data_IF_831185867009
#
_entry.id   IF_831185867009
#
_cell.length_a   1.000
_cell.length_b   1.000
_cell.length_c   1.000
_cell.angle_alpha   90.00
_cell.angle_beta   90.00
_cell.angle_gamma   90.00
#
_symmetry.space_group_name_H-M   'P 1'
#
loop_
_entity.id
_entity.type
_entity.pdbx_description
1 polymer ?
#
# COMPACT_ATOMS: atom_id res chain seq x y z
N UNK A 1 32.92 -2.23 55.97
CA UNK A 1 31.67 -2.06 56.05
C UNK A 1 31.17 -0.80 55.14
N UNK A 2 30.01 -1.27 54.08
CA UNK A 2 29.47 -2.58 54.15
C UNK A 2 28.80 -3.03 53.03
N UNK A 3 28.47 -4.01 53.00
CA UNK A 3 27.84 -4.79 52.05
C UNK A 3 25.97 -4.46 52.33
N UNK A 4 25.40 -4.11 50.83
CA UNK A 4 24.06 -4.91 50.88
C UNK A 4 23.31 -4.93 49.47
N UNK A 5 23.03 -5.68 48.96
CA UNK A 5 22.55 -6.35 47.78
C UNK A 5 21.17 -6.21 48.12
N UNK A 6 20.21 -5.52 46.98
CA UNK A 6 18.61 -5.65 47.45
C UNK A 6 18.00 -6.59 46.14
N UNK A 7 18.18 -7.88 46.59
CA UNK A 7 16.31 -8.56 46.15
C UNK A 7 16.14 -8.54 45.23
N UNK A 8 16.19 -9.88 44.22
CA UNK A 8 15.11 -10.14 43.05
C UNK A 8 13.77 -10.33 43.55
N UNK A 9 12.50 -9.56 42.62
CA UNK A 9 11.43 -10.30 42.77
C UNK A 9 10.82 -11.19 42.25
N UNK A 10 10.99 -12.17 41.75
CA UNK A 10 10.40 -13.11 40.82
C UNK A 10 8.96 -12.75 41.06
N UNK A 11 7.70 -12.41 40.07
CA UNK A 11 6.21 -12.60 40.38
C UNK A 11 5.67 -13.38 39.24
N UNK A 12 5.64 -14.92 39.60
CA UNK A 12 4.57 -15.85 39.09
C UNK A 12 3.28 -15.46 39.50
N UNK A 13 2.57 -15.45 38.31
CA UNK A 13 1.20 -15.72 38.88
C UNK A 13 0.91 -16.35 37.84
N UNK A 14 0.32 -17.67 38.10
CA UNK A 14 -0.71 -18.80 37.52
C UNK A 14 -2.11 -18.79 36.52
N UNK A 15 -2.13 -19.21 35.41
CA UNK A 15 -3.32 -19.46 35.67
C UNK A 15 -4.51 -18.78 35.38
N UNK A 16 -5.29 -18.98 34.48
CA UNK A 16 -6.48 -19.10 34.33
C UNK A 16 -7.16 -19.70 32.87
N UNK A 17 -7.52 -19.98 32.06
CA UNK A 17 -8.16 -20.60 31.01
C UNK A 17 -9.64 -20.64 30.86
N UNK A 18 -10.36 -19.95 30.31
CA UNK A 18 -11.25 -20.29 30.42
C UNK A 18 -12.25 -20.44 29.04
N UNK A 19 -12.42 -21.79 28.55
CA UNK A 19 -12.80 -22.37 27.85
C UNK A 19 -14.25 -22.11 28.07
N UNK A 20 -14.93 -21.26 26.62
CA UNK A 20 -16.63 -21.19 26.20
C UNK A 20 -17.11 -21.77 25.05
N UNK A 21 -17.33 -22.93 25.50
CA UNK A 21 -18.83 -23.15 24.65
C UNK A 21 -19.31 -22.43 23.30
N UNK A 22 -18.98 -23.37 21.81
CA UNK A 22 -19.65 -23.31 21.13
C UNK A 22 -20.79 -24.72 20.51
N UNK A 23 -22.23 -23.96 20.46
CA UNK A 23 -23.06 -24.75 19.83
C UNK A 23 -22.92 -25.95 18.86
N UNK A 24 -22.89 -26.93 18.36
CA UNK A 24 -23.05 -27.88 17.32
C UNK A 24 -24.64 -28.14 17.33
N UNK A 25 -24.80 -27.59 15.78
CA UNK A 25 -25.83 -28.23 15.32
C UNK A 25 -26.11 -28.91 13.69
N UNK A 26 -25.73 -30.16 14.02
CA UNK A 26 -26.38 -30.88 12.59
C UNK A 26 -26.46 -31.25 11.34
N UNK A 27 -26.01 -31.73 10.89
CA UNK A 27 -26.07 -32.83 9.86
C UNK A 27 -27.41 -33.16 9.15
N UNK A 28 -27.83 -32.98 7.70
CA UNK A 28 -28.36 -33.85 7.62
C UNK A 28 -28.44 -34.46 6.02
N UNK A 29 -28.06 -35.64 5.55
CA UNK A 29 -27.96 -36.22 4.52
C UNK A 29 -29.06 -36.31 3.38
N UNK A 30 -28.67 -35.67 1.62
CA UNK A 30 -29.17 -36.76 0.58
C UNK A 30 -30.30 -37.08 0.10
N UNK A 31 -30.81 -36.43 -0.49
CA UNK A 31 -31.22 -37.31 -1.80
C UNK A 31 -31.21 -36.88 -3.31
N UNK A 32 -30.35 -37.71 -4.30
CA UNK A 32 -30.55 -37.65 -5.74
C UNK A 32 -32.10 -37.36 -6.18
N UNK A 33 -32.07 -36.48 -7.33
CA UNK A 33 -32.86 -36.77 -8.38
C UNK A 33 -32.42 -36.45 -9.81
N UNK A 34 -32.27 -37.25 -10.51
CA UNK A 34 -31.07 -37.21 -11.54
C UNK A 34 -32.58 -36.61 -12.95
N UNK A 35 -31.83 -35.79 -13.37
CA UNK A 35 -32.55 -35.41 -15.00
C UNK A 35 -32.04 -34.01 -15.59
N UNK A 36 -30.81 -33.95 -16.26
CA UNK A 36 -30.50 -32.46 -17.06
C UNK A 36 -31.87 -32.33 -17.60
N UNK A 37 -31.56 -31.29 -18.26
CA UNK A 37 -31.73 -30.65 -19.72
C UNK A 37 -30.36 -29.79 -20.05
N UNK A 38 -29.74 -29.94 -21.18
CA UNK A 38 -28.79 -29.30 -21.99
C UNK A 38 -29.27 -27.70 -21.81
N UNK A 39 -28.47 -27.24 -21.05
CA UNK A 39 -28.64 -25.52 -21.20
C UNK A 39 -28.26 -25.33 -22.46
N UNK A 40 -28.39 -24.56 -23.71
CA UNK A 40 -27.81 -24.48 -24.54
C UNK A 40 -27.38 -22.90 -23.69
N UNK A 41 -25.63 -23.15 -23.83
CA UNK A 41 -25.19 -21.68 -23.80
C UNK A 41 -25.04 -20.56 -24.51
N UNK A 42 -26.21 -19.83 -24.14
CA UNK A 42 -26.42 -18.45 -24.59
C UNK A 42 -24.99 -17.75 -24.03
N UNK A 43 -24.10 -17.25 -25.09
CA UNK A 43 -23.11 -16.41 -25.07
C UNK A 43 -23.73 -15.29 -24.60
N UNK A 44 -24.22 -14.34 -23.54
CA UNK A 44 -24.84 -13.20 -23.81
C UNK A 44 -23.35 -12.25 -23.59
N UNK A 45 -23.01 -11.80 -24.65
CA UNK A 45 -22.11 -10.58 -24.94
C UNK A 45 -22.35 -10.06 -23.91
N UNK A 46 -22.01 -10.04 -22.92
CA UNK A 46 -21.79 -8.58 -21.70
C UNK A 46 -21.31 -7.29 -22.51
N UNK A 47 -22.72 -6.70 -22.36
CA UNK A 47 -22.31 -5.17 -22.82
C UNK A 47 -21.05 -4.77 -22.33
N UNK A 48 -20.53 -4.27 -23.56
CA UNK A 48 -19.30 -3.07 -23.22
C UNK A 48 -19.02 -2.36 -22.36
N UNK A 49 -19.22 -2.71 -20.81
CA UNK A 49 -19.20 -1.60 -19.62
C UNK A 49 -17.91 -0.70 -20.11
N UNK A 50 -18.34 0.74 -20.33
CA UNK A 50 -17.80 1.46 -20.58
C UNK A 50 -16.41 1.58 -19.14
N UNK A 51 -15.13 0.58 -18.80
CA UNK A 51 -14.58 0.90 -17.75
C UNK A 51 -14.14 2.19 -18.06
N UNK A 52 -14.16 2.49 -16.46
CA UNK A 52 -13.58 4.11 -16.08
C UNK A 52 -12.24 3.67 -16.59
N UNK A 53 -11.28 4.23 -16.88
CA UNK A 53 -10.04 4.38 -17.17
C UNK A 53 -9.06 4.83 -16.35
N UNK A 54 -9.89 6.01 -15.77
CA UNK A 54 -9.43 6.53 -14.39
C UNK A 54 -9.90 6.46 -13.47
N UNK A 55 -9.60 6.49 -11.94
CA UNK A 55 -10.34 6.72 -11.03
C UNK A 55 -9.79 8.07 -10.24
N UNK A 56 -10.43 8.52 -9.47
CA UNK A 56 -10.20 9.59 -8.13
C UNK A 56 -9.49 9.02 -7.15
N UNK A 57 -7.99 9.48 -6.92
CA UNK A 57 -7.71 9.34 -5.22
C UNK A 57 -7.23 10.26 -4.55
N UNK A 58 -6.78 9.86 -3.22
CA UNK A 58 -6.16 10.87 -2.45
C UNK A 58 -5.15 10.38 -1.93
N UNK A 59 -3.80 10.90 -2.50
CA UNK A 59 -2.33 10.62 -2.17
C UNK A 59 -2.01 11.35 -0.17
N UNK A 60 -1.62 10.44 0.02
CA UNK A 60 -0.44 11.63 1.29
C UNK A 60 0.25 11.30 1.39
N UNK A 61 1.35 12.81 0.70
CA UNK A 61 2.84 12.77 0.97
C UNK A 61 3.29 13.78 1.96
N UNK A 62 4.34 13.08 2.56
CA UNK A 62 4.96 13.30 3.87
C UNK A 62 5.98 14.48 3.81
N UNK A 63 6.98 14.35 2.09
CA UNK A 63 7.68 15.30 1.98
C UNK A 63 8.02 15.29 0.16
N UNK A 64 8.59 16.15 -0.14
CA UNK A 64 8.82 16.74 -1.62
C UNK A 64 10.03 17.36 -1.61
N UNK A 65 11.08 16.73 -2.54
CA UNK A 65 12.15 17.05 -3.07
C UNK A 65 12.84 16.95 -4.47
N UNK A 66 13.99 17.34 -5.08
CA UNK A 66 14.98 16.76 -6.33
C UNK A 66 15.70 15.71 -6.10
N UNK A 67 16.09 15.33 -4.42
CA UNK A 67 16.93 14.69 -4.38
C UNK A 67 16.82 13.10 -3.66
N UNK A 68 17.29 12.14 -4.46
CA UNK A 68 16.35 10.73 -4.19
C UNK A 68 17.31 10.54 -2.38
N UNK A 69 18.14 10.46 -2.37
CA UNK A 69 18.88 9.78 -0.89
C UNK A 69 18.42 10.41 0.39
N UNK A 70 17.84 11.62 0.53
CA UNK A 70 18.11 12.61 1.48
C UNK A 70 15.99 12.02 1.70
N UNK A 71 15.39 11.96 0.72
CA UNK A 71 13.75 11.34 0.65
C UNK A 71 13.60 10.11 0.99
N UNK A 72 14.69 9.43 0.73
CA UNK A 72 14.78 7.98 1.08
C UNK A 72 15.16 7.55 3.13
N UNK A 73 16.68 8.52 3.42
CA UNK A 73 16.53 8.43 4.82
C UNK A 73 15.18 8.73 5.63
N UNK A 74 14.46 10.10 4.81
CA UNK A 74 13.25 9.93 5.74
C UNK A 74 12.27 9.24 5.38
N UNK A 75 11.93 8.26 4.37
CA UNK A 75 11.51 7.21 4.03
C UNK A 75 11.62 6.31 5.08
N UNK A 76 13.02 5.46 5.63
CA UNK A 76 13.10 4.81 6.21
C UNK A 76 13.05 5.44 8.14
N UNK A 77 12.87 6.51 8.08
CA UNK A 77 12.90 7.37 9.74
C UNK A 77 11.65 7.16 9.65
N UNK A 78 10.70 7.67 8.81
CA UNK A 78 8.87 7.07 8.70
C UNK A 78 8.73 5.75 9.16
N UNK A 79 9.26 5.11 8.40
CA UNK A 79 9.09 3.69 8.72
C UNK A 79 9.23 3.27 9.73
N UNK A 80 10.06 3.59 10.51
CA UNK A 80 10.64 3.29 12.11
C UNK A 80 9.50 3.86 12.61
N UNK A 81 8.93 5.18 13.01
CA UNK A 81 8.59 6.52 13.77
C UNK A 81 6.61 5.57 13.79
N UNK A 82 6.22 5.48 12.64
CA UNK A 82 5.01 5.08 11.89
C UNK A 82 5.40 3.84 10.95
N UNK A 83 4.57 2.56 11.87
CA UNK A 83 4.63 1.31 11.35
C UNK A 83 4.11 0.97 9.88
N UNK A 84 4.52 1.68 9.08
CA UNK A 84 3.94 1.76 7.67
C UNK A 84 5.26 0.93 7.25
N UNK A 85 4.75 -0.28 6.22
CA UNK A 85 5.94 -1.11 5.24
C UNK A 85 6.29 -0.05 4.08
N UNK A 86 7.27 -0.22 3.69
CA UNK A 86 8.28 0.05 2.56
C UNK A 86 8.18 -0.73 1.57
N UNK A 87 7.82 -0.13 0.43
CA UNK A 87 7.12 -0.98 -0.85
C UNK A 87 7.96 0.00 -1.67
N UNK A 88 9.06 -0.72 -2.55
CA UNK A 88 9.62 0.47 -3.69
C UNK A 88 9.04 -0.61 -5.20
N UNK A 89 8.50 -1.65 -5.38
CA UNK A 89 7.95 -2.68 -6.58
C UNK A 89 9.25 -3.07 -7.10
N UNK A 90 9.84 -2.92 -6.50
CA UNK A 90 11.53 -3.85 -7.38
C UNK A 90 12.21 -2.48 -7.79
N UNK A 91 11.87 -1.35 -8.02
CA UNK A 91 12.65 -0.33 -8.17
C UNK A 91 13.68 0.05 -7.26
N UNK A 92 14.58 1.09 -7.94
CA UNK A 92 16.12 1.45 -7.43
C UNK A 92 16.38 2.52 -8.08
N UNK A 93 16.93 3.61 -7.38
CA UNK A 93 17.68 5.05 -8.18
C UNK A 93 19.23 4.10 -8.86
N UNK A 94 18.91 4.41 -10.15
CA UNK A 94 20.22 4.41 -11.05
C UNK A 94 20.78 6.13 -11.03
N UNK A 95 21.38 6.26 -10.71
CA UNK A 95 22.37 7.12 -10.44
C UNK A 95 23.23 7.73 -12.02
N UNK A 96 23.61 6.57 -12.64
CA UNK A 96 23.91 7.18 -14.16
C UNK A 96 22.72 8.08 -14.72
N UNK A 97 21.46 7.01 -14.67
CA UNK A 97 20.18 7.66 -15.43
C UNK A 97 19.69 8.77 -14.76
N UNK A 98 20.06 9.06 -13.16
CA UNK A 98 19.46 9.70 -12.42
C UNK A 98 17.93 9.61 -12.28
N UNK A 99 17.64 8.27 -12.05
CA UNK A 99 16.14 8.00 -12.49
C UNK A 99 15.61 7.03 -11.48
N UNK A 100 14.42 6.91 -11.44
CA UNK A 100 14.16 5.78 -10.05
C UNK A 100 13.50 4.81 -11.65
N UNK A 101 13.97 3.52 -11.70
CA UNK A 101 13.86 2.73 -12.80
C UNK A 101 13.54 1.40 -12.05
N UNK A 102 12.65 0.02 -12.49
CA UNK A 102 12.70 -1.25 -12.55
C UNK A 102 14.49 -1.80 -13.06
N UNK A 103 14.84 -2.63 -12.51
CA UNK A 103 15.64 -3.48 -13.38
C UNK A 103 15.84 -3.76 -14.52
N UNK A 104 16.89 -3.70 -15.62
CA UNK A 104 17.59 -3.62 -16.98
C UNK A 104 17.04 -5.41 -17.72
N UNK A 105 16.68 -5.99 -16.22
CA UNK A 105 16.37 -7.40 -16.68
C UNK A 105 14.83 -8.07 -15.74
N UNK A 106 13.76 -7.18 -16.00
CA UNK A 106 12.85 -7.28 -15.80
C UNK A 106 12.13 -7.79 -16.00
N UNK A 107 11.10 -8.58 -16.01
CA UNK A 107 9.76 -9.73 -16.98
C UNK A 107 9.33 -8.61 -17.54
N UNK A 108 8.67 -7.12 -17.18
CA UNK A 108 8.11 -6.12 -17.62
C UNK A 108 8.88 -5.56 -19.26
N UNK A 109 9.19 -5.90 -19.92
CA UNK A 109 10.23 -5.44 -21.29
C UNK A 109 9.59 -4.07 -21.38
N UNK A 110 8.43 -4.20 -21.35
CA UNK A 110 8.06 -2.57 -21.84
C UNK A 110 8.89 -1.72 -20.66
N UNK A 111 8.84 -1.68 -19.42
CA UNK A 111 9.22 -0.62 -18.08
C UNK A 111 10.67 -1.29 -17.92
N UNK A 112 11.28 -2.43 -18.36
CA UNK A 112 12.87 -2.62 -17.79
C UNK A 112 13.84 -1.28 -17.94
N UNK A 113 14.51 -1.19 -16.77
CA UNK A 113 15.30 0.10 -17.26
C UNK A 113 14.71 1.56 -16.62
N UNK A 114 13.32 1.52 -17.04
CA UNK A 114 12.65 2.67 -16.83
C UNK A 114 11.68 2.76 -15.55
N UNK A 115 10.95 3.72 -15.28
CA UNK A 115 10.03 4.23 -14.31
C UNK A 115 8.73 3.64 -14.08
N UNK A 116 8.75 2.26 -13.37
CA UNK A 116 7.14 1.96 -13.47
C UNK A 116 5.96 3.00 -12.42
N UNK A 117 5.10 3.55 -12.68
CA UNK A 117 4.24 3.98 -11.53
C UNK A 117 3.61 2.94 -10.91
N UNK A 118 3.91 3.49 -9.34
CA UNK A 118 2.25 2.95 -8.73
C UNK A 118 1.01 3.55 -8.65
N UNK A 119 0.17 2.52 -9.21
CA UNK A 119 -1.48 2.85 -9.99
C UNK A 119 -2.12 1.84 -8.75
N UNK A 120 -3.25 2.70 -8.62
CA UNK A 120 -4.01 2.19 -7.40
C UNK A 120 -4.24 2.44 -5.58
N UNK A 121 -4.99 2.14 -4.96
CA UNK A 121 -4.96 2.34 -3.39
C UNK A 121 -4.20 1.56 -2.81
N UNK A 122 -2.79 2.01 -2.16
CA UNK A 122 -2.52 1.19 -1.13
C UNK A 122 -1.33 1.86 0.39
N UNK A 123 -1.09 1.80 0.78
CA UNK A 123 -1.04 1.80 2.72
C UNK A 123 0.92 1.80 2.14
N UNK A 124 1.51 1.91 1.53
CA UNK A 124 3.06 2.20 1.39
C UNK A 124 3.71 3.47 1.59
N UNK A 125 5.12 3.36 2.35
CA UNK A 125 5.99 4.06 1.75
C UNK A 125 6.52 4.14 0.29
N UNK A 126 6.42 4.82 -0.23
CA UNK A 126 7.31 4.17 -1.30
C UNK A 126 8.30 6.26 -1.62
N UNK A 127 8.94 6.40 -2.81
CA UNK A 127 9.42 7.24 -3.62
C UNK A 127 9.20 7.27 -5.13
N UNK A 128 8.35 8.45 -5.33
CA UNK A 128 7.47 8.24 -6.99
C UNK A 128 7.98 10.02 -7.42
N UNK A 129 7.58 9.89 -8.58
CA UNK A 129 7.17 11.11 -9.06
C UNK A 129 6.15 12.01 -9.03
N UNK A 130 6.12 13.27 -8.08
CA UNK A 130 5.07 14.10 -7.73
C UNK A 130 4.26 14.44 -9.47
N UNK A 131 4.61 14.99 -10.41
CA UNK A 131 3.98 14.87 -11.34
C UNK A 131 2.83 13.74 -12.16
N UNK A 132 3.28 12.59 -11.44
CA UNK A 132 1.81 11.60 -11.62
C UNK A 132 0.49 12.53 -10.50
N UNK A 133 0.78 13.04 -9.31
CA UNK A 133 -0.36 13.47 -8.86
C UNK A 133 -0.49 14.33 -9.23
N UNK A 134 0.13 15.45 -9.50
CA UNK A 134 0.09 17.30 -9.40
C UNK A 134 0.71 17.56 -10.36
N UNK A 135 0.05 17.76 -11.73
CA UNK A 135 0.33 18.38 -12.69
C UNK A 135 1.09 19.23 -13.41
N UNK A 136 1.11 20.18 -11.89
CA UNK A 136 1.88 21.43 -11.70
C UNK A 136 3.51 21.27 -11.07
N UNK A 137 3.78 20.13 -10.88
CA UNK A 137 4.66 19.76 -10.51
C UNK A 137 5.91 20.03 -11.47
N UNK A 138 7.23 20.37 -10.90
CA UNK A 138 8.35 20.16 -11.50
C UNK A 138 8.76 18.71 -12.25
N UNK A 139 9.68 18.85 -13.38
CA UNK A 139 9.55 17.49 -14.04
C UNK A 139 11.05 16.85 -12.86
N UNK A 140 10.86 15.67 -12.57
CA UNK A 140 11.24 14.82 -11.46
C UNK A 140 11.37 15.68 -10.00
N UNK A 141 10.30 16.05 -9.80
CA UNK A 141 10.19 16.22 -8.27
C UNK A 141 9.85 15.46 -7.65
N UNK A 142 10.68 14.53 -7.17
CA UNK A 142 10.03 13.09 -6.22
C UNK A 142 9.47 13.04 -5.03
N UNK A 143 8.03 12.97 -4.43
CA UNK A 143 7.28 12.86 -4.05
C UNK A 143 7.51 11.55 -2.88
N UNK A 144 7.77 11.50 -1.36
CA UNK A 144 7.94 10.47 -0.27
C UNK A 144 6.42 10.42 -0.17
N UNK A 145 5.59 9.55 -1.35
CA UNK A 145 4.14 8.85 -0.24
C UNK A 145 3.89 7.80 0.57
N UNK A 146 3.11 8.00 1.08
CA UNK A 146 2.86 7.35 2.67
C UNK A 146 1.58 6.26 2.09
N UNK A 147 0.74 6.99 1.33
CA UNK A 147 -0.17 6.16 1.01
C UNK A 147 -1.20 6.83 -0.13
N UNK A 148 -2.03 5.98 -0.85
CA UNK A 148 -3.06 6.04 -2.13
C UNK A 148 -4.06 5.40 -1.15
N UNK A 149 -5.68 6.30 -1.41
CA UNK A 149 -6.94 6.20 -0.53
C UNK A 149 -7.36 6.01 -1.82
N UNK A 150 -9.19 5.82 -1.61
CA UNK A 150 -10.13 5.62 -2.64
C UNK A 150 -10.81 6.80 -1.77
N UNK A 151 -11.10 7.02 -0.23
CA UNK A 151 -11.73 8.00 0.04
C UNK A 151 -11.07 8.93 0.71
N UNK A 152 -11.54 10.39 0.38
CA UNK A 152 -10.94 11.46 1.29
C UNK A 152 -10.43 11.13 2.87
N UNK A 153 -11.85 10.88 3.38
CA UNK A 153 -12.09 10.91 4.90
C UNK A 153 -10.71 9.35 5.28
N UNK A 154 -10.36 8.52 4.52
CA UNK A 154 -9.26 7.89 5.15
C UNK A 154 -7.98 8.38 4.78
N UNK A 155 -7.72 9.19 3.52
CA UNK A 155 -6.36 10.09 3.62
C UNK A 155 -6.63 10.90 4.62
N UNK A 156 -7.13 11.77 4.68
CA UNK A 156 -7.59 13.04 6.12
C UNK A 156 -6.97 12.34 7.14
N UNK A 157 -7.38 11.36 7.42
CA UNK A 157 -7.10 10.32 8.93
C UNK A 157 -5.28 9.81 9.13
N UNK A 158 -5.57 9.15 7.75
CA UNK A 158 -3.83 9.01 8.21
C UNK A 158 -2.95 10.30 7.77
N UNK A 159 -3.83 11.80 7.36
CA UNK A 159 -2.48 12.64 7.45
C UNK A 159 -2.51 13.08 8.72
N UNK A 160 -3.47 13.13 9.66
CA UNK A 160 -3.59 13.49 10.97
C UNK A 160 -2.46 12.36 11.66
N UNK A 161 -2.17 11.45 11.39
CA UNK A 161 -1.31 10.21 11.94
C UNK A 161 -0.11 11.14 11.49
N UNK A 162 0.12 11.23 10.35
CA UNK A 162 1.63 11.46 9.83
C UNK A 162 2.31 13.01 10.07
N UNK A 163 1.45 13.94 10.17
CA UNK A 163 1.52 15.39 10.51
C UNK A 163 2.55 15.11 12.01
N UNK A 164 2.26 14.32 13.50
CA UNK A 164 3.06 13.68 14.29
C UNK A 164 4.69 13.71 13.99
N UNK A 165 4.74 12.70 12.58
CA UNK A 165 6.10 12.59 12.11
C UNK A 165 6.86 13.54 11.20
N UNK A 166 5.89 13.91 10.06
CA UNK A 166 5.79 14.86 9.15
C UNK A 166 5.05 15.80 9.35
N UNK A 167 5.42 17.26 9.61
CA UNK A 167 5.17 18.11 9.62
C UNK A 167 4.64 18.82 8.59
N UNK A 168 5.37 18.64 7.70
CA UNK A 168 5.03 19.49 6.04
C UNK A 168 4.33 18.20 5.66
N UNK A 169 3.29 17.31 5.91
CA UNK A 169 2.46 16.41 5.31
C UNK A 169 1.35 17.52 4.92
N UNK A 170 0.84 16.69 3.51
CA UNK A 170 -0.50 17.30 2.69
C UNK A 170 -0.46 15.79 2.02
N UNK A 171 -2.30 16.21 1.93
CA UNK A 171 -3.15 15.49 0.78
C UNK A 171 -2.91 16.15 -0.57
N UNK A 172 -3.27 15.23 -1.57
CA UNK A 172 -3.08 15.21 -3.36
C UNK A 172 -4.61 14.40 -3.21
N UNK A 173 -5.59 15.28 -4.35
CA UNK A 173 -6.62 15.10 -5.15
C UNK A 173 -5.79 14.67 -6.79
N UNK A 174 -5.62 13.30 -7.18
CA UNK A 174 -5.82 13.09 -8.02
C UNK A 174 -6.27 12.22 -9.16
N UNK A 175 -6.07 12.38 -10.48
CA UNK A 175 -6.95 11.56 -11.57
C UNK A 175 -5.91 10.26 -11.49
N UNK A 176 -6.08 9.32 -11.43
CA UNK A 176 -5.17 7.96 -12.18
C UNK A 176 -5.66 7.31 -12.91
N UNK A 177 -4.75 6.90 -14.19
CA UNK A 177 -5.03 5.71 -14.85
C UNK A 177 -5.00 4.46 -14.29
N UNK A 178 -6.05 3.98 -14.25
CA UNK A 178 -5.90 2.50 -13.63
C UNK A 178 -6.27 1.30 -14.94
N UNK A 179 -6.47 1.43 -15.82
CA UNK A 179 -6.53 0.91 -17.13
C UNK A 179 -5.19 -0.19 -17.30
N UNK A 180 -5.35 -1.32 -18.14
CA UNK A 180 -4.54 -1.78 -18.40
C UNK A 180 -3.09 -1.42 -19.36
N UNK A 181 -1.78 -1.89 -18.79
CA UNK A 181 -0.87 -1.00 -19.33
C UNK A 181 0.10 -2.27 -19.98
N UNK A 182 0.13 -2.55 -20.71
CA UNK A 182 0.74 -3.89 -21.32
C UNK A 182 1.37 -3.41 -22.61
#
# INVERSE_FOLDING_TARGET
MQDAPIVVQENTAEASVAEVSAPVIATSAVKDNKSAPEAESEFVEGENGDYEEYATYYVTIADTGMSYYPLREKMMALSQALPLPIDTMGRYYDTKKSLIVLPENDEDDLFAGDYFPRRGPDVHLSLEYLDLYQKKAGKKTIALVSGIYEKKTSADSALQVLKSAAGGAFVVKTEMYIGCIH
#
